data_IF_761728665283
#
_entry.id   IF_761728665283
#
_cell.length_a   1.000
_cell.length_b   1.000
_cell.length_c   1.000
_cell.angle_alpha   90.00
_cell.angle_beta   90.00
_cell.angle_gamma   90.00
#
_symmetry.space_group_name_H-M   'P 1'
#
loop_
_entity.id
_entity.type
_entity.pdbx_description
1 polymer ?
#
# COMPACT_ATOMS: atom_id res chain seq x y z
N UNK A 1 -14.98 0.83 -26.03
CA UNK A 1 -15.44 1.41 -24.49
C UNK A 1 -14.82 1.85 -23.84
N UNK A 2 -13.70 2.34 -23.66
CA UNK A 2 -12.75 3.33 -23.56
C UNK A 2 -12.86 4.90 -23.71
N UNK A 3 -13.77 5.46 -25.00
CA UNK A 3 -14.45 6.27 -25.15
C UNK A 3 -14.93 7.55 -24.34
N UNK A 4 -15.80 6.58 -23.41
CA UNK A 4 -16.79 7.57 -22.48
C UNK A 4 -16.19 7.80 -20.99
N UNK A 5 -14.68 7.15 -20.77
CA UNK A 5 -13.77 7.06 -19.47
C UNK A 5 -13.01 8.18 -19.71
N UNK A 6 -13.49 9.33 -18.83
CA UNK A 6 -12.54 10.51 -18.71
C UNK A 6 -11.27 10.40 -18.52
N UNK A 7 -11.14 9.89 -17.75
CA UNK A 7 -9.50 9.55 -16.50
C UNK A 7 -10.00 8.47 -15.48
N UNK A 8 -8.48 8.24 -15.01
CA UNK A 8 -8.63 7.02 -14.11
C UNK A 8 -7.63 7.45 -13.05
N UNK A 9 -8.19 7.54 -11.96
CA UNK A 9 -6.91 7.91 -10.52
C UNK A 9 -6.78 6.51 -9.36
N UNK A 10 -5.09 6.88 -9.82
CA UNK A 10 -4.88 4.95 -9.03
C UNK A 10 -4.18 5.61 -7.60
N UNK A 11 -4.93 4.52 -6.98
CA UNK A 11 -4.52 4.69 -5.65
C UNK A 11 -3.75 3.95 -5.36
N UNK A 12 -2.85 2.89 -5.56
CA UNK A 12 -1.84 1.64 -4.72
C UNK A 12 -0.56 2.30 -5.87
N UNK A 13 0.54 1.75 -5.16
CA UNK A 13 1.95 2.32 -5.58
C UNK A 13 2.00 0.94 -7.10
N UNK A 14 1.30 0.04 -6.75
CA UNK A 14 1.12 -1.27 -8.08
C UNK A 14 0.62 -0.54 -9.28
N UNK A 15 -0.81 -0.21 -8.87
CA UNK A 15 -1.18 -0.08 -9.74
C UNK A 15 -0.74 1.41 -10.49
N UNK A 16 0.27 2.50 -9.98
CA UNK A 16 1.07 3.59 -10.03
C UNK A 16 1.71 3.06 -10.94
N UNK A 17 3.05 1.93 -10.80
CA UNK A 17 3.84 1.08 -11.56
C UNK A 17 3.45 0.81 -12.97
N UNK A 18 2.47 -0.31 -12.66
CA UNK A 18 1.38 -0.16 -14.34
C UNK A 18 0.94 0.39 -14.76
N UNK A 19 0.70 1.98 -14.83
CA UNK A 19 0.17 2.90 -15.23
C UNK A 19 1.90 3.92 -16.17
N UNK A 20 2.52 3.76 -15.37
CA UNK A 20 4.04 3.54 -16.14
C UNK A 20 4.49 3.52 -17.07
N UNK A 21 4.14 2.38 -16.99
CA UNK A 21 4.77 1.07 -17.82
C UNK A 21 4.11 1.05 -18.95
N UNK A 22 2.76 1.08 -18.91
CA UNK A 22 1.73 1.60 -19.73
C UNK A 22 1.65 2.57 -20.62
N UNK A 23 2.09 4.30 -19.66
CA UNK A 23 2.40 5.48 -20.78
C UNK A 23 4.08 5.08 -21.39
N UNK A 24 5.00 4.58 -20.39
CA UNK A 24 6.09 4.26 -21.42
C UNK A 24 5.72 3.27 -23.06
N UNK A 25 5.19 2.32 -22.91
CA UNK A 25 4.55 1.75 -24.44
C UNK A 25 3.68 2.29 -24.80
N UNK A 26 2.91 3.94 -24.89
CA UNK A 26 2.20 3.86 -25.83
C UNK A 26 0.89 3.33 -25.46
N UNK A 27 0.89 2.36 -24.56
CA UNK A 27 -0.47 1.34 -24.44
C UNK A 27 -2.03 2.12 -23.41
N UNK A 28 -1.25 3.45 -22.78
CA UNK A 28 -2.57 4.19 -21.87
C UNK A 28 -3.14 4.88 -22.95
N UNK A 29 -4.25 4.35 -22.79
CA UNK A 29 -5.44 5.18 -24.01
C UNK A 29 -6.38 6.14 -23.35
N UNK A 30 -6.09 6.90 -21.89
CA UNK A 30 -6.99 7.86 -21.02
C UNK A 30 -6.35 8.30 -20.26
N UNK A 31 -6.17 9.73 -19.81
CA UNK A 31 -5.62 10.11 -18.21
C UNK A 31 -5.64 9.62 -17.37
N UNK A 32 -4.49 9.69 -16.43
CA UNK A 32 -4.37 9.02 -15.46
C UNK A 32 -3.77 10.19 -14.03
N UNK A 33 -3.82 10.00 -12.97
CA UNK A 33 -3.91 10.29 -12.06
C UNK A 33 -2.61 9.60 -10.74
N UNK A 34 -1.68 9.83 -10.31
CA UNK A 34 -1.05 8.82 -9.61
C UNK A 34 -1.80 9.76 -8.24
N UNK A 35 -2.79 9.01 -7.50
CA UNK A 35 -3.00 9.49 -5.72
C UNK A 35 -2.25 9.17 -4.95
N UNK A 36 -1.55 7.71 -5.14
CA UNK A 36 -0.44 7.13 -3.86
C UNK A 36 0.60 8.11 -3.71
N UNK A 37 1.20 8.49 -5.00
CA UNK A 37 2.66 9.64 -4.07
C UNK A 37 2.07 11.30 -3.80
N UNK A 38 0.87 11.29 -3.46
CA UNK A 38 0.42 12.30 -2.74
C UNK A 38 0.65 12.15 -1.03
N UNK A 39 1.58 12.98 -0.86
CA UNK A 39 1.99 13.34 0.36
C UNK A 39 1.18 13.12 1.54
N UNK A 40 -0.56 13.61 1.22
CA UNK A 40 -1.21 12.96 2.57
C UNK A 40 -1.72 11.96 1.99
N UNK A 41 -1.52 11.08 1.11
CA UNK A 41 -1.44 9.57 1.21
C UNK A 41 -0.70 8.39 1.23
N UNK A 42 0.73 8.30 0.82
CA UNK A 42 1.87 7.94 0.33
C UNK A 42 2.06 8.29 2.02
N UNK A 43 2.21 9.09 2.92
CA UNK A 43 2.55 9.59 4.18
C UNK A 43 1.98 8.98 5.19
N UNK A 44 0.80 9.29 4.78
CA UNK A 44 -0.35 8.97 5.90
C UNK A 44 -0.90 7.51 6.16
N UNK A 45 -1.92 7.08 4.78
CA UNK A 45 -2.67 6.20 4.87
C UNK A 45 -1.75 5.05 4.90
N UNK A 46 -0.58 4.67 4.09
CA UNK A 46 0.18 3.45 3.70
C UNK A 46 0.95 3.41 4.90
N UNK A 47 1.26 4.08 5.86
CA UNK A 47 2.15 4.81 6.84
C UNK A 47 1.22 4.37 8.32
N UNK A 48 0.23 4.83 8.37
CA UNK A 48 -0.81 4.65 9.65
C UNK A 48 -1.94 4.29 9.78
N UNK A 49 -2.22 3.74 8.69
CA UNK A 49 -3.36 2.89 7.93
C UNK A 49 -3.00 1.25 8.31
N UNK A 50 -1.74 0.77 7.99
CA UNK A 50 -0.97 -0.37 7.82
C UNK A 50 -1.12 -0.36 9.59
N UNK A 51 -0.48 0.66 10.48
CA UNK A 51 0.21 0.18 12.08
C UNK A 51 -1.41 -0.28 12.65
N UNK A 52 -2.65 0.61 12.14
CA UNK A 52 -3.55 -0.05 13.01
C UNK A 52 -4.35 -1.29 12.45
N UNK A 53 -4.68 -1.43 11.07
CA UNK A 53 -5.27 -2.60 10.51
C UNK A 53 -4.58 -3.94 10.69
N UNK A 54 -3.55 -3.73 10.42
CA UNK A 54 -2.75 -5.44 10.47
C UNK A 54 -2.94 -6.07 11.43
N UNK A 55 -2.97 -5.39 12.93
CA UNK A 55 -2.83 -5.99 13.97
C UNK A 55 -4.46 -6.07 14.38
N UNK A 56 -5.08 -5.67 13.63
CA UNK A 56 -6.61 -5.67 14.35
C UNK A 56 -6.99 -7.29 13.42
N UNK A 57 -6.62 -7.12 12.19
CA UNK A 57 -7.29 -8.48 11.25
C UNK A 57 -6.17 -9.48 11.68
N UNK A 58 -5.24 -9.51 12.38
CA UNK A 58 -4.64 -10.56 13.46
C UNK A 58 -5.57 -10.90 14.44
N UNK A 59 -5.14 -10.21 14.88
CA UNK A 59 -6.47 -10.56 16.11
C UNK A 59 -7.71 -11.07 16.22
N UNK A 60 -8.66 -10.34 14.70
CA UNK A 60 -9.91 -10.90 14.37
C UNK A 60 -9.60 -11.77 13.90
N UNK A 61 -8.94 -12.70 13.30
CA UNK A 61 -8.60 -13.30 12.37
C UNK A 61 -8.12 -15.08 13.44
N UNK A 62 -7.55 -14.97 14.36
CA UNK A 62 -6.81 -15.80 15.48
C UNK A 62 -7.06 -15.89 16.35
N UNK A 63 -7.39 -14.80 17.14
CA UNK A 63 -7.62 -13.95 18.50
C UNK A 63 -6.11 -14.63 19.23
N UNK A 64 -5.20 -14.43 18.87
CA UNK A 64 -3.56 -14.95 19.20
C UNK A 64 -3.19 -13.90 19.70
N UNK A 65 -2.38 -13.89 21.27
CA UNK A 65 -1.43 -13.23 21.80
C UNK A 65 -0.31 -12.75 21.24
N UNK A 66 -0.40 -11.64 21.05
CA UNK A 66 0.66 -11.14 20.12
C UNK A 66 2.32 -10.77 20.88
N UNK A 67 2.06 -10.57 22.56
CA UNK A 67 3.06 -10.17 22.91
C UNK A 67 4.33 -11.70 22.97
N UNK A 68 5.71 -11.04 23.37
CA UNK A 68 6.68 -11.98 23.09
C UNK A 68 6.56 -13.19 22.46
N UNK A 69 5.78 -12.74 20.71
CA UNK A 69 5.53 -13.64 19.55
C UNK A 69 6.45 -12.79 18.96
N UNK A 70 7.86 -13.35 17.98
CA UNK A 70 8.49 -12.88 16.99
C UNK A 70 7.42 -12.80 15.74
N UNK A 71 7.87 -11.83 14.84
CA UNK A 71 7.48 -11.52 13.81
C UNK A 71 8.70 -11.22 12.65
N UNK A 72 8.08 -11.65 11.53
CA UNK A 72 9.60 -11.34 10.41
C UNK A 72 8.04 -10.59 9.15
N UNK A 73 9.02 -9.64 8.80
CA UNK A 73 8.70 -8.54 7.88
C UNK A 73 9.24 -8.51 6.86
N UNK A 74 8.62 -8.78 5.60
CA UNK A 74 9.49 -8.69 4.48
C UNK A 74 9.17 -7.19 3.56
N UNK A 75 10.30 -7.05 3.13
CA UNK A 75 9.97 -5.43 2.37
C UNK A 75 9.93 -4.20 3.70
N UNK A 76 11.04 -3.03 3.84
CA UNK A 76 10.37 -1.81 4.39
C UNK A 76 10.71 -0.39 3.78
N UNK A 77 9.28 -0.77 2.42
CA UNK A 77 8.57 0.70 2.18
C UNK A 77 7.78 1.45 3.61
N UNK A 78 7.12 2.38 2.69
CA UNK A 78 6.28 3.03 3.80
C UNK A 78 4.99 1.86 4.37
N UNK A 79 4.82 0.93 3.57
CA UNK A 79 4.20 -0.22 4.21
C UNK A 79 4.76 -0.45 5.24
N UNK A 80 5.82 -1.15 4.86
CA UNK A 80 6.66 -1.77 5.86
C UNK A 80 7.29 -1.33 7.46
N UNK A 81 7.54 -0.15 6.74
CA UNK A 81 7.83 1.03 7.99
C UNK A 81 6.16 1.09 9.08
N UNK A 82 5.15 0.77 8.47
CA UNK A 82 4.04 1.30 9.16
C UNK A 82 3.75 0.41 10.26
N UNK A 83 4.55 -0.97 10.29
CA UNK A 83 4.41 -1.98 11.12
C UNK A 83 4.09 -1.70 12.34
N UNK A 84 3.38 -2.17 14.01
CA UNK A 84 3.65 -1.74 14.98
C UNK A 84 4.86 -2.47 15.64
N UNK A 85 5.25 -1.51 16.52
CA UNK A 85 6.62 -1.77 16.70
C UNK A 85 6.93 -2.88 17.71
N UNK A 86 5.87 -3.70 18.07
CA UNK A 86 6.08 -4.72 18.62
C UNK A 86 6.52 -6.25 18.00
N UNK A 87 6.30 -6.46 16.22
CA UNK A 87 6.20 -6.98 15.44
C UNK A 87 7.58 -7.07 14.39
N UNK A 88 8.56 -6.96 15.33
CA UNK A 88 10.06 -6.81 14.62
C UNK A 88 11.26 -6.29 15.14
N UNK A 89 12.18 -8.00 15.12
CA UNK A 89 13.27 -7.64 14.86
C UNK A 89 13.50 -7.45 13.14
N UNK A 90 14.56 -6.05 12.44
CA UNK A 90 15.15 -6.83 11.54
C UNK A 90 15.51 -8.08 11.18
N UNK A 91 15.35 -8.35 9.69
CA UNK A 91 16.07 -9.42 9.72
C UNK A 91 17.11 -8.46 8.43
#
# INVERSE_FOLDING_TARGET
MLERIHGITEETTTGVHRLYEMLANGELKVPAINVNDAVTKSKNDNKYGCRHSLNDAIKRGLDHLLAGKRALVIGYGDVGKARPSHCGRRA
#
